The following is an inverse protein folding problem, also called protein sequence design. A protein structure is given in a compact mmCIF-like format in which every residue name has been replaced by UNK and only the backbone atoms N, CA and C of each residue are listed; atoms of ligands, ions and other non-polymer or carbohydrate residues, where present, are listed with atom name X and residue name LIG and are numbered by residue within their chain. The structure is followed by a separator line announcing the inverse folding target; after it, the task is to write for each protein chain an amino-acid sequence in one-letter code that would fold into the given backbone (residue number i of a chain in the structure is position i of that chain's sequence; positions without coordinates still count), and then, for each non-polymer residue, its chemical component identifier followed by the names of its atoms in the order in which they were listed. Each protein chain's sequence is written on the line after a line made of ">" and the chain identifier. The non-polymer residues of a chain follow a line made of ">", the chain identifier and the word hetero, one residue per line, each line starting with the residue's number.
data_IF_497018054453
#
_entry.id   IF_497018054453
#
_cell.length_a   1.000
_cell.length_b   1.000
_cell.length_c   1.000
_cell.angle_alpha   90.00
_cell.angle_beta   90.00
_cell.angle_gamma   90.00
#
_symmetry.space_group_name_H-M   'P 1'
#
loop_
_entity.id
_entity.type
_entity.pdbx_description
1 polymer ?
#
# COMPACT_ATOMS: atom_id res chain seq x y z
N UNK A 1 -15.62 -31.24 -8.93
CA UNK A 1 -15.52 -30.88 -10.13
C UNK A 1 -16.40 -29.66 -9.80
N UNK A 2 -15.20 -28.67 -9.84
CA UNK A 2 -15.46 -27.36 -9.56
C UNK A 2 -16.30 -26.54 -10.58
N UNK A 3 -17.55 -26.06 -9.40
CA UNK A 3 -18.65 -25.38 -9.88
C UNK A 3 -18.45 -24.03 -10.90
N UNK A 4 -18.73 -23.81 -12.12
CA UNK A 4 -17.99 -22.26 -12.80
C UNK A 4 -19.66 -22.26 -12.34
N UNK A 5 -19.04 -20.48 -11.81
CA UNK A 5 -19.68 -19.42 -11.03
C UNK A 5 -20.09 -17.98 -12.37
N UNK A 6 -19.15 -17.89 -13.36
CA UNK A 6 -19.31 -17.36 -14.32
C UNK A 6 -18.47 -17.94 -14.96
N UNK A 7 -18.79 -18.02 -16.45
CA UNK A 7 -17.95 -18.35 -17.29
C UNK A 7 -18.11 -17.36 -19.01
N UNK A 8 -17.49 -17.35 -19.38
CA UNK A 8 -17.51 -16.70 -20.77
C UNK A 8 -17.38 -17.01 -22.37
N UNK A 9 -18.27 -18.00 -23.14
CA UNK A 9 -17.93 -18.18 -24.15
C UNK A 9 -17.01 -17.54 -25.44
N UNK A 10 -16.48 -18.11 -26.30
CA UNK A 10 -16.05 -17.80 -27.49
C UNK A 10 -15.92 -18.83 -28.40
N UNK A 11 -15.83 -18.41 -29.73
CA UNK A 11 -15.45 -19.50 -30.70
C UNK A 11 -13.95 -18.93 -30.97
N UNK A 12 -13.64 -17.79 -30.82
CA UNK A 12 -12.19 -17.38 -31.20
C UNK A 12 -11.19 -17.78 -29.82
N UNK A 13 -10.41 -18.73 -30.17
CA UNK A 13 -9.44 -19.58 -29.20
C UNK A 13 -8.75 -18.05 -28.50
N UNK A 14 -7.82 -17.07 -29.00
CA UNK A 14 -7.52 -16.07 -28.53
C UNK A 14 -8.42 -14.93 -27.86
N UNK A 15 -9.47 -15.12 -27.46
CA UNK A 15 -10.49 -14.00 -26.84
C UNK A 15 -9.74 -14.28 -25.44
N UNK A 16 -10.04 -13.16 -25.11
CA UNK A 16 -9.26 -12.94 -23.70
C UNK A 16 -10.88 -13.10 -22.36
N UNK A 17 -11.46 -14.26 -22.43
CA UNK A 17 -12.01 -14.78 -21.56
C UNK A 17 -12.29 -15.18 -20.13
N UNK A 18 -13.21 -14.58 -19.44
CA UNK A 18 -12.84 -14.63 -18.09
C UNK A 18 -14.00 -15.83 -17.41
N UNK A 19 -13.71 -16.27 -16.40
CA UNK A 19 -14.38 -17.59 -15.55
C UNK A 19 -14.20 -17.60 -14.36
N UNK A 20 -15.20 -17.67 -14.07
CA UNK A 20 -15.13 -17.58 -12.11
C UNK A 20 -15.25 -19.09 -11.56
N UNK A 21 -14.44 -19.73 -10.75
CA UNK A 21 -15.00 -20.82 -10.20
C UNK A 21 -15.07 -21.11 -8.58
N UNK A 22 -14.77 -21.55 -7.54
CA UNK A 22 -15.31 -21.94 -6.48
C UNK A 22 -13.34 -21.84 -6.07
N UNK A 23 -12.67 -22.27 -6.85
CA UNK A 23 -11.15 -21.97 -6.29
C UNK A 23 -10.67 -20.71 -6.96
N UNK A 24 -10.65 -20.36 -8.12
CA UNK A 24 -9.98 -19.40 -8.84
C UNK A 24 -10.72 -18.97 -9.83
N UNK A 25 -10.05 -17.67 -10.04
CA UNK A 25 -10.50 -16.87 -11.49
C UNK A 25 -9.32 -17.27 -12.45
N UNK A 26 -10.08 -17.11 -13.83
CA UNK A 26 -9.04 -17.04 -14.86
C UNK A 26 -9.38 -15.74 -15.46
N UNK A 27 -8.57 -15.24 -16.05
CA UNK A 27 -8.91 -13.88 -17.42
C UNK A 27 -7.89 -14.13 -18.57
N UNK A 28 -8.32 -14.12 -19.59
CA UNK A 28 -7.35 -14.17 -20.34
C UNK A 28 -6.57 -15.89 -20.46
N UNK A 29 -5.30 -15.32 -20.44
CA UNK A 29 -4.08 -16.33 -19.97
C UNK A 29 -3.30 -16.17 -18.46
N UNK A 30 -4.26 -15.99 -17.68
CA UNK A 30 -4.21 -15.68 -16.62
C UNK A 30 -5.07 -16.51 -15.48
N UNK A 31 -4.14 -17.10 -14.38
CA UNK A 31 -5.41 -17.93 -13.31
C UNK A 31 -4.69 -17.37 -12.53
N UNK A 32 -5.42 -16.99 -11.36
CA UNK A 32 -5.54 -16.34 -9.85
C UNK A 32 -6.33 -17.00 -9.07
N UNK A 33 -5.41 -17.29 -8.13
CA UNK A 33 -6.26 -18.19 -6.74
C UNK A 33 -7.14 -17.25 -5.94
N UNK A 34 -8.43 -17.70 -5.24
CA UNK A 34 -9.36 -17.09 -4.48
C UNK A 34 -8.35 -16.55 -3.34
N UNK A 35 -7.85 -17.05 -3.37
CA UNK A 35 -6.44 -16.99 -1.57
C UNK A 35 -5.86 -15.89 -2.12
N UNK A 36 -5.65 -15.15 -3.11
CA UNK A 36 -4.78 -14.09 -3.77
C UNK A 36 -5.87 -13.06 -3.72
N UNK A 37 -6.78 -13.13 -3.66
CA UNK A 37 -7.71 -12.16 -3.63
C UNK A 37 -8.29 -11.86 -2.09
N UNK A 38 -8.52 -10.23 -1.89
CA UNK A 38 -9.28 -9.75 -0.52
C UNK A 38 -10.85 -10.07 -0.82
N UNK A 39 -11.05 -11.21 0.05
CA UNK A 39 -12.27 -11.74 -0.39
C UNK A 39 -13.29 -11.12 0.70
N UNK A 40 -12.53 -10.61 1.65
CA UNK A 40 -13.05 -10.38 2.95
C UNK A 40 -13.45 -8.37 2.80
N UNK A 41 -12.83 -7.84 1.63
CA UNK A 41 -13.45 -6.26 1.43
C UNK A 41 -14.32 -6.65 0.58
N UNK A 42 -14.03 -7.16 -0.49
CA UNK A 42 -15.14 -7.76 -1.59
C UNK A 42 -17.04 -7.59 -1.16
N UNK A 43 -16.06 -9.36 -0.50
CA UNK A 43 -17.74 -9.51 0.71
C UNK A 43 -18.69 -7.97 1.50
N UNK A 44 -17.41 -7.66 2.34
CA UNK A 44 -18.61 -6.69 3.10
C UNK A 44 -19.15 -5.49 1.94
N UNK A 45 -17.98 -5.31 1.05
CA UNK A 45 -18.94 -4.16 -0.06
C UNK A 45 -20.11 -4.48 -1.12
N UNK A 46 -20.10 -5.88 -1.08
CA UNK A 46 -21.13 -6.57 -1.27
C UNK A 46 -22.33 -6.35 -0.55
N UNK A 47 -22.45 -6.81 0.42
CA UNK A 47 -23.17 -6.99 1.35
C UNK A 47 -24.01 -5.44 1.96
N UNK A 48 -23.43 -4.56 1.71
CA UNK A 48 -23.79 -3.09 1.90
C UNK A 48 -24.34 -2.32 0.58
N UNK A 49 -24.67 -3.19 -0.62
CA UNK A 49 -25.02 -3.24 -1.61
C UNK A 49 -23.78 -2.58 -2.89
N UNK A 50 -22.86 -2.62 -2.67
CA UNK A 50 -21.89 -1.51 -3.54
C UNK A 50 -20.91 -2.30 -3.91
N UNK A 51 -20.11 -2.19 -4.67
CA UNK A 51 -18.95 -2.97 -5.43
C UNK A 51 -17.49 -2.20 -5.10
N UNK A 52 -16.44 -3.03 -4.70
CA UNK A 52 -15.23 -2.05 -4.45
C UNK A 52 -14.27 -1.91 -5.74
N UNK A 53 -13.87 -1.08 -5.55
CA UNK A 53 -12.79 -0.64 -6.87
C UNK A 53 -11.98 0.33 -6.74
N UNK A 54 -10.89 0.66 -7.04
CA UNK A 54 -9.96 1.14 -7.16
C UNK A 54 -9.16 2.10 -5.31
N UNK A 55 -8.26 2.08 -4.66
CA UNK A 55 -8.07 2.78 -3.56
C UNK A 55 -9.55 2.69 -2.81
N UNK A 56 -10.09 2.21 -2.43
CA UNK A 56 -11.69 1.94 -1.61
C UNK A 56 -12.81 2.83 -2.04
N UNK A 57 -12.78 3.05 -2.94
CA UNK A 57 -14.03 3.73 -3.94
C UNK A 57 -14.75 2.50 -3.92
N UNK A 58 -16.26 2.87 -4.04
CA UNK A 58 -17.68 2.23 -3.81
C UNK A 58 -18.15 2.52 -5.19
N UNK A 59 -19.12 1.43 -5.80
CA UNK A 59 -20.28 2.03 -7.07
C UNK A 59 -21.41 1.14 -6.16
N UNK A 60 -22.61 1.25 -6.57
CA UNK A 60 -23.57 1.20 -6.34
C UNK A 60 -23.72 -0.19 -7.20
N UNK A 61 -23.94 -1.50 -6.49
CA UNK A 61 -24.52 -2.81 -7.12
C UNK A 61 -25.47 -2.66 -8.56
N UNK A 62 -26.49 -1.92 -8.98
CA UNK A 62 -27.88 -1.53 -9.29
C UNK A 62 -27.05 -0.85 -10.27
N UNK A 63 -25.89 0.06 -10.25
CA UNK A 63 -25.41 1.07 -11.35
C UNK A 63 -24.41 0.01 -12.09
N UNK A 64 -23.73 -0.91 -11.77
CA UNK A 64 -23.24 -2.06 -12.65
C UNK A 64 -24.03 -2.39 -14.28
N UNK A 65 -23.04 -2.43 -15.29
CA UNK A 65 -23.32 -2.25 -16.58
C UNK A 65 -23.72 -4.55 -16.78
N UNK A 66 -25.24 -4.39 -16.92
CA UNK A 66 -26.05 -6.00 -17.50
C UNK A 66 -25.16 -6.43 -18.40
N UNK A 67 -24.49 -5.68 -19.56
CA UNK A 67 -24.07 -6.07 -20.73
C UNK A 67 -22.73 -5.89 -20.34
N UNK A 68 -21.46 -5.81 -21.29
CA UNK A 68 -20.45 -5.90 -20.87
C UNK A 68 -19.28 -4.96 -20.66
N UNK A 69 -18.64 -4.95 -19.47
CA UNK A 69 -18.33 -3.57 -18.21
C UNK A 69 -16.74 -4.26 -17.90
N UNK A 70 -16.50 -3.30 -16.77
CA UNK A 70 -15.02 -3.35 -16.30
C UNK A 70 -15.66 -3.24 -14.69
N UNK A 71 -15.24 -4.62 -13.72
CA UNK A 71 -15.27 -4.64 -12.67
C UNK A 71 -13.72 -5.16 -12.01
N UNK A 72 -13.92 -3.92 -11.19
CA UNK A 72 -12.04 -4.31 -10.30
C UNK A 72 -12.06 -5.53 -9.41
N UNK A 73 -11.11 -6.22 -9.59
CA UNK A 73 -11.11 -7.11 -8.51
C UNK A 73 -9.69 -6.52 -7.34
N UNK A 74 -10.02 -6.99 -6.00
CA UNK A 74 -9.49 -6.59 -5.20
C UNK A 74 -8.32 -7.94 -4.38
N UNK A 75 -6.65 -7.55 -5.03
CA UNK A 75 -6.10 -8.68 -4.73
C UNK A 75 -6.15 -8.15 -2.68
N UNK A 76 -5.27 -9.62 -2.16
CA UNK A 76 -4.77 -9.40 -0.88
C UNK A 76 -3.67 -8.40 -0.16
N UNK A 77 -3.30 -7.87 -1.35
CA UNK A 77 -2.31 -6.77 -1.14
C UNK A 77 -2.65 -5.56 -1.62
N UNK A 78 -4.12 -5.37 -1.17
CA UNK A 78 -4.58 -4.00 -1.47
C UNK A 78 -5.06 -3.50 -2.68
N UNK A 79 -4.03 -4.06 -4.14
CA UNK A 79 -3.99 -3.61 -5.52
C UNK A 79 -5.62 -3.84 -6.20
N UNK A 80 -5.99 -3.14 -7.06
CA UNK A 80 -7.53 -3.25 -7.65
C UNK A 80 -6.43 -3.59 -8.71
N UNK A 81 -7.49 -4.67 -9.26
CA UNK A 81 -7.27 -4.55 -11.11
C UNK A 81 -8.14 -4.64 -12.03
N UNK A 82 -8.73 -3.91 -13.16
CA UNK A 82 -9.84 -3.80 -13.87
C UNK A 82 -10.00 -5.31 -14.40
N UNK A 83 -11.07 -5.97 -14.30
CA UNK A 83 -11.73 -7.41 -15.33
C UNK A 83 -12.64 -6.67 -16.19
N UNK A 84 -12.05 -6.55 -17.16
CA UNK A 84 -13.06 -6.53 -18.45
C UNK A 84 -14.32 -7.46 -18.64
N UNK A 85 -15.38 -7.71 -18.59
CA UNK A 85 -16.31 -8.82 -18.38
C UNK A 85 -17.59 -8.44 -19.08
N UNK A 86 -17.82 -9.96 -20.08
CA UNK A 86 -19.24 -9.47 -21.04
C UNK A 86 -20.71 -9.34 -20.42
N UNK A 87 -21.06 -9.89 -18.73
CA UNK A 87 -21.21 -9.40 -18.14
C UNK A 87 -21.15 -8.82 -16.96
N UNK A 88 -21.29 -7.58 -16.76
CA UNK A 88 -20.63 -7.16 -15.22
C UNK A 88 -21.21 -7.55 -14.05
N UNK A 89 -22.80 -6.81 -14.43
CA UNK A 89 -23.51 -7.04 -12.99
C UNK A 89 -23.51 -8.88 -12.89
N UNK A 90 -24.02 -9.49 -13.26
CA UNK A 90 -23.28 -10.96 -13.50
C UNK A 90 -22.22 -11.58 -12.17
N UNK A 91 -21.71 -10.97 -13.18
CA UNK A 91 -19.76 -11.37 -12.91
C UNK A 91 -19.28 -10.55 -11.24
N UNK A 92 -20.16 -9.36 -10.80
CA UNK A 92 -20.24 -8.92 -9.44
C UNK A 92 -20.62 -9.54 -8.50
N UNK A 93 -21.92 -9.68 -9.02
CA UNK A 93 -22.82 -10.80 -8.14
C UNK A 93 -22.30 -12.42 -7.92
N UNK A 94 -21.60 -12.80 -8.92
CA UNK A 94 -20.73 -13.75 -8.54
C UNK A 94 -20.13 -14.52 -7.89
N UNK A 95 -18.70 -13.35 -7.78
CA UNK A 95 -17.79 -12.96 -7.08
C UNK A 95 -18.10 -12.36 -5.75
N UNK A 96 -19.24 -11.31 -5.25
CA UNK A 96 -19.88 -11.22 -4.51
C UNK A 96 -20.35 -12.21 -3.29
N UNK A 97 -21.18 -12.97 -4.36
CA UNK A 97 -21.68 -14.55 -3.34
C UNK A 97 -20.71 -15.20 -2.98
N UNK A 98 -19.89 -15.66 -3.64
CA UNK A 98 -18.45 -16.32 -3.63
C UNK A 98 -17.97 -15.83 -2.62
N UNK A 99 -17.70 -14.83 -2.39
CA UNK A 99 -16.82 -13.78 -1.27
C UNK A 99 -17.80 -14.11 0.02
N UNK A 100 -18.64 -14.12 0.04
CA UNK A 100 -19.36 -14.20 1.72
C UNK A 100 -19.20 -15.87 1.90
N UNK A 101 -19.76 -16.45 0.75
CA UNK A 101 -19.72 -18.43 1.20
C UNK A 101 -18.00 -18.65 1.66
N UNK A 102 -17.08 -17.93 1.22
CA UNK A 102 -15.55 -18.32 1.42
C UNK A 102 -15.17 -17.31 2.55
N UNK A 103 -15.95 -16.42 2.94
CA UNK A 103 -15.64 -15.77 4.39
C UNK A 103 -16.04 -16.44 5.36
N UNK A 104 -17.04 -17.48 5.13
CA UNK A 104 -17.82 -17.85 6.44
C UNK A 104 -19.48 -17.85 6.38
N UNK A 105 -19.70 -17.07 5.59
CA UNK A 105 -20.91 -16.18 5.58
C UNK A 105 -21.29 -15.11 6.31
N UNK A 106 -22.86 -14.44 5.84
CA UNK A 106 -22.74 -13.13 6.39
C UNK A 106 -22.48 -12.61 7.80
N UNK A 107 -22.77 -12.93 9.33
CA UNK A 107 -22.20 -13.11 10.39
C UNK A 107 -20.49 -12.90 10.60
N UNK A 108 -19.74 -13.86 9.78
CA UNK A 108 -18.81 -13.63 9.58
C UNK A 108 -17.76 -12.34 8.93
N UNK A 109 -18.34 -12.25 7.87
CA UNK A 109 -17.90 -10.67 7.34
C UNK A 109 -18.47 -9.43 7.85
N UNK A 110 -19.88 -9.39 8.53
CA UNK A 110 -19.62 -8.51 9.54
C UNK A 110 -18.80 -8.22 10.43
N UNK A 111 -18.37 -9.68 11.43
CA UNK A 111 -17.13 -9.17 12.50
C UNK A 111 -15.77 -8.97 12.20
N UNK A 112 -15.59 -9.57 10.25
CA UNK A 112 -14.47 -8.96 9.74
C UNK A 112 -14.60 -6.96 9.65
N UNK A 113 -15.44 -6.81 9.33
CA UNK A 113 -16.03 -5.43 9.24
C UNK A 113 -16.11 -4.52 10.61
N UNK A 114 -16.42 -5.34 11.73
CA UNK A 114 -16.45 -4.70 12.97
C UNK A 114 -15.35 -4.00 13.45
N UNK A 115 -14.01 -5.60 13.30
CA UNK A 115 -13.04 -5.17 13.55
C UNK A 115 -12.16 -4.50 12.74
N UNK A 116 -12.07 -3.96 11.05
CA UNK A 116 -12.07 -3.27 10.12
C UNK A 116 -12.18 -1.74 11.23
N UNK A 117 -13.34 -1.63 11.51
CA UNK A 117 -13.98 -0.06 11.71
C UNK A 117 -13.05 -0.05 13.30
N UNK A 118 -13.43 -0.99 14.75
CA UNK A 118 -12.33 -1.03 15.64
C UNK A 118 -10.86 -0.47 15.44
N UNK A 119 -9.99 -1.54 14.16
CA UNK A 119 -9.35 -0.68 13.46
C UNK A 119 -8.98 0.88 13.06
N UNK A 120 -9.70 1.27 12.52
CA UNK A 120 -9.81 2.32 12.07
C UNK A 120 -9.11 2.39 10.31
N UNK A 121 -8.59 0.83 10.23
CA UNK A 121 -8.49 0.53 8.64
C UNK A 121 -9.17 -0.62 8.24
N UNK A 122 -9.79 0.01 6.72
CA UNK A 122 -10.44 -0.34 6.00
C UNK A 122 -10.19 -2.10 5.61
N UNK A 123 -10.76 -2.98 5.57
CA UNK A 123 -10.71 -4.05 5.10
C UNK A 123 -9.79 -4.71 3.34
N UNK A 124 -9.78 -3.68 2.90
CA UNK A 124 -9.16 -3.50 1.83
C UNK A 124 -7.77 -3.34 1.90
N UNK A 125 -7.28 -2.57 2.57
CA UNK A 125 -5.89 -1.94 2.83
C UNK A 125 -5.27 -3.42 3.18
N UNK A 126 -4.07 -3.79 3.00
CA UNK A 126 -3.18 -5.25 3.44
C UNK A 126 -2.48 -4.91 4.68
N UNK A 127 -3.37 -5.83 5.69
CA UNK A 127 -2.30 -5.70 7.40
C UNK A 127 -1.39 -6.59 6.83
N UNK A 128 0.00 -6.19 7.64
CA UNK A 128 1.19 -7.54 7.35
C UNK A 128 1.94 -7.22 9.06
N UNK A 129 2.40 -8.22 9.09
CA UNK A 129 2.77 -8.92 10.78
C UNK A 129 4.22 -8.56 10.62
N UNK A 130 5.13 -8.33 11.71
CA UNK A 130 6.03 -8.10 12.21
C UNK A 130 6.22 -8.86 13.57
N UNK A 131 7.03 -9.23 14.25
CA UNK A 131 7.45 -9.60 15.85
C UNK A 131 7.39 -8.77 16.70
N UNK A 132 6.97 -8.36 17.67
CA UNK A 132 7.79 -7.18 18.43
C UNK A 132 7.67 -7.64 19.89
N UNK A 133 8.04 -6.80 20.50
CA UNK A 133 8.64 -7.32 22.47
C UNK A 133 7.57 -7.79 22.53
N UNK A 134 6.29 -7.13 22.69
CA UNK A 134 5.40 -7.74 23.32
C UNK A 134 3.91 -8.41 22.31
N UNK A 135 4.28 -9.15 21.42
CA UNK A 135 3.63 -9.93 20.82
C UNK A 135 3.89 -9.11 19.45
N UNK A 136 2.81 -9.50 18.36
CA UNK A 136 3.26 -9.45 16.52
C UNK A 136 2.19 -7.70 16.59
N UNK A 137 3.58 -7.23 15.95
CA UNK A 137 2.54 -6.07 15.38
C UNK A 137 2.15 -5.68 13.81
N UNK A 138 1.34 -5.43 13.89
CA UNK A 138 0.00 -5.10 12.85
C UNK A 138 0.57 -3.92 11.70
N UNK A 139 0.97 -3.94 10.45
CA UNK A 139 1.10 -2.66 9.89
C UNK A 139 0.24 -2.55 8.07
N UNK A 140 -0.19 -1.52 8.42
CA UNK A 140 -1.11 -1.48 6.98
C UNK A 140 -0.67 -0.15 6.04
N UNK A 141 -0.49 -0.34 5.51
CA UNK A 141 0.26 1.06 4.43
C UNK A 141 -1.04 0.63 3.00
N UNK A 142 -0.87 2.48 3.01
CA UNK A 142 -1.25 2.62 1.60
C UNK A 142 -0.54 3.68 1.29
N UNK A 143 0.34 3.71 0.15
CA UNK A 143 1.70 4.92 -0.15
C UNK A 143 0.83 5.62 -0.95
N UNK A 144 -0.16 5.52 -1.66
CA UNK A 144 -0.76 6.24 -2.86
C UNK A 144 -1.95 7.47 -1.80
N UNK A 145 -2.32 6.81 -0.61
CA UNK A 145 -3.08 7.46 0.33
C UNK A 145 -2.08 8.21 0.98
N UNK A 146 -1.00 8.26 1.36
CA UNK A 146 -0.17 8.79 2.32
C UNK A 146 -0.48 8.04 3.73
N UNK A 147 -0.85 7.09 3.98
CA UNK A 147 -2.04 6.32 4.68
C UNK A 147 -0.60 4.95 5.23
N UNK A 148 -0.29 5.16 6.86
CA UNK A 148 0.57 4.58 7.30
C UNK A 148 -0.28 4.13 8.94
N UNK A 149 -0.50 2.93 9.00
CA UNK A 149 -1.43 2.65 10.27
C UNK A 149 -0.10 1.78 11.22
N UNK A 150 0.44 1.60 12.58
CA UNK A 150 0.88 0.87 13.14
C UNK A 150 0.13 0.75 14.48
N UNK A 151 0.23 -1.05 15.09
CA UNK A 151 -0.32 -1.24 16.26
C UNK A 151 0.17 -2.23 16.41
N UNK A 152 -0.26 -2.86 17.99
CA UNK A 152 0.43 -4.14 18.44
C UNK A 152 -0.55 -3.90 20.22
N UNK A 153 0.49 -5.47 20.88
CA UNK A 153 0.05 -5.54 22.17
C UNK A 153 0.26 -4.39 23.02
N UNK A 154 -0.28 -3.58 23.66
CA UNK A 154 0.28 -2.79 24.72
C UNK A 154 1.05 -1.75 24.58
N UNK A 155 0.89 -0.86 22.91
CA UNK A 155 0.80 -0.05 22.34
C UNK A 155 -0.02 0.70 21.64
N UNK A 156 0.32 2.33 22.06
CA UNK A 156 -1.01 3.07 20.97
C UNK A 156 -0.52 3.20 19.89
N UNK A 157 -1.65 3.31 19.11
CA UNK A 157 -1.82 3.13 17.89
C UNK A 157 -1.18 4.78 16.83
N UNK A 158 -0.31 4.07 16.20
CA UNK A 158 0.65 5.49 15.69
C UNK A 158 0.50 4.85 13.88
N UNK A 159 0.27 6.44 13.69
CA UNK A 159 -1.10 6.67 12.27
C UNK A 159 0.18 8.04 11.36
N UNK A 160 0.14 7.70 9.94
CA UNK A 160 0.42 8.71 9.50
C UNK A 160 -0.32 8.93 8.44
N UNK A 161 -0.85 10.57 8.14
CA UNK A 161 -1.81 10.56 7.07
C UNK A 161 -1.07 11.63 6.25
N UNK A 162 -1.72 12.15 5.07
CA UNK A 162 -1.64 13.59 4.47
C UNK A 162 -3.27 14.41 4.31
N UNK A 163 -3.58 14.49 5.38
CA UNK A 163 -4.91 15.27 4.96
C UNK A 163 -5.18 16.26 4.01
N UNK A 164 -4.45 16.89 3.83
CA UNK A 164 -3.90 18.20 2.58
C UNK A 164 -3.48 17.56 1.89
N UNK A 165 -2.79 16.91 1.43
CA UNK A 165 -2.35 15.76 0.19
C UNK A 165 -0.45 16.00 0.64
N UNK A 166 0.52 15.47 -0.10
CA UNK A 166 1.85 15.32 0.29
C UNK A 166 2.31 15.46 -0.91
N UNK A 167 3.34 16.60 -1.00
CA UNK A 167 4.69 16.59 -2.27
C UNK A 167 5.75 16.20 -1.71
N UNK A 168 6.51 15.42 -2.22
CA UNK A 168 7.89 15.20 -2.37
C UNK A 168 8.72 16.13 -2.66
N UNK A 169 8.10 16.68 -3.51
CA UNK A 169 9.44 17.83 -4.04
C UNK A 169 9.02 19.16 -3.70
N UNK A 170 8.40 19.35 -2.60
CA UNK A 170 8.61 20.55 -1.57
C UNK A 170 9.28 21.14 -0.74
N UNK A 171 10.29 22.07 -0.83
CA UNK A 171 11.18 22.69 0.00
C UNK A 171 11.13 21.91 1.33
N UNK A 172 9.69 21.98 2.02
CA UNK A 172 9.59 21.41 3.26
C UNK A 172 9.10 20.10 2.99
N UNK A 173 10.04 18.99 3.70
CA UNK A 173 10.05 17.50 2.89
C UNK A 173 8.89 16.70 3.96
N UNK A 174 8.40 17.38 5.03
CA UNK A 174 7.34 17.03 5.58
C UNK A 174 5.78 17.61 5.77
N UNK A 175 6.33 18.79 4.73
CA UNK A 175 4.82 19.47 4.54
C UNK A 175 3.33 18.50 4.31
N UNK A 176 2.38 18.65 4.70
CA UNK A 176 0.75 17.76 4.75
C UNK A 176 0.96 16.74 5.44
N UNK A 177 2.39 16.11 5.94
CA UNK A 177 2.38 14.97 6.50
C UNK A 177 1.78 15.05 8.17
N UNK A 178 0.76 14.26 8.59
CA UNK A 178 0.86 13.98 9.91
C UNK A 178 0.84 12.60 10.75
N UNK A 179 1.47 12.66 11.49
CA UNK A 179 1.93 11.69 12.76
C UNK A 179 1.07 11.85 13.71
N UNK A 180 0.10 10.80 14.33
CA UNK A 180 -0.05 10.65 15.25
C UNK A 180 0.17 9.39 16.14
N UNK A 181 -0.01 9.92 17.20
CA UNK A 181 0.18 8.61 18.56
C UNK A 181 -1.25 8.81 19.07
N UNK A 182 -2.07 7.43 19.43
CA UNK A 182 -3.09 7.53 19.94
C UNK A 182 -3.66 8.84 19.55
N UNK A 183 -4.18 9.60 18.49
CA UNK A 183 -4.80 10.53 18.29
C UNK A 183 -4.12 12.36 18.45
N UNK A 184 -2.91 11.93 19.63
CA UNK A 184 -2.34 13.15 20.07
C UNK A 184 -0.65 13.32 18.76
N UNK A 185 -0.94 14.78 17.93
CA UNK A 185 -0.20 15.06 16.64
C UNK A 185 1.33 15.20 17.41
N UNK A 186 1.68 14.61 16.26
CA UNK A 186 3.60 14.58 16.86
C UNK A 186 4.24 15.60 15.64
N UNK A 187 5.05 16.67 16.13
CA UNK A 187 5.94 16.87 15.29
C UNK A 187 6.65 15.96 14.56
N UNK A 188 6.63 15.87 13.43
CA UNK A 188 7.28 15.51 11.99
C UNK A 188 8.32 16.31 11.71
N UNK A 189 9.77 16.07 11.68
CA UNK A 189 10.44 17.25 10.79
C UNK A 189 11.68 15.95 9.95
N UNK A 190 11.44 16.25 8.62
CA UNK A 190 12.19 15.37 7.83
C UNK A 190 13.26 16.23 7.28
N UNK A 191 14.87 15.76 6.64
CA UNK A 191 16.06 16.72 6.53
C UNK A 191 16.81 15.90 5.83
N UNK A 192 16.24 15.79 4.39
CA UNK A 192 17.27 15.16 3.27
C UNK A 192 18.78 16.28 3.27
N UNK A 193 20.02 16.24 3.85
CA UNK A 193 21.14 16.47 3.29
C UNK A 193 22.05 15.93 2.34
N UNK A 194 22.63 16.82 1.45
CA UNK A 194 23.67 16.40 0.36
C UNK A 194 24.72 14.81 1.36
N UNK A 195 25.26 15.74 2.39
CA UNK A 195 25.96 14.78 3.23
C UNK A 195 25.05 14.03 3.76
N UNK A 196 24.89 12.61 2.99
CA UNK A 196 23.76 11.83 3.95
C UNK A 196 24.09 11.38 5.14
N UNK A 197 25.18 11.38 6.09
CA UNK A 197 25.32 11.38 7.28
C UNK A 197 24.48 12.51 8.69
N UNK A 198 24.38 13.58 7.57
CA UNK A 198 23.42 15.08 8.54
C UNK A 198 22.32 14.65 8.22
N UNK A 199 21.78 13.62 7.10
CA UNK A 199 20.05 13.16 7.31
C UNK A 199 19.41 12.46 8.47
N UNK A 200 17.98 12.97 8.26
CA UNK A 200 17.26 12.68 9.54
C UNK A 200 15.97 13.05 9.54
N UNK A 201 15.13 11.79 10.25
CA UNK A 201 13.90 12.34 10.62
C UNK A 201 13.43 11.99 11.58
N UNK A 202 12.86 13.10 12.51
CA UNK A 202 12.34 13.56 13.73
C UNK A 202 11.00 13.37 14.02
N UNK A 203 10.55 12.44 15.34
CA UNK A 203 9.78 12.97 15.75
C UNK A 203 9.49 13.50 16.79
N UNK A 204 8.84 14.51 17.69
CA UNK A 204 8.52 15.10 19.16
C UNK A 204 7.21 14.73 18.88
N UNK A 205 6.89 14.26 20.59
CA UNK A 205 5.82 14.14 21.21
C UNK A 205 6.31 15.05 22.13
N UNK A 206 5.57 15.80 23.33
CA UNK A 206 5.44 16.15 25.01
C UNK A 206 6.37 15.38 25.40
N UNK A 207 7.61 15.02 25.94
CA UNK A 207 8.57 14.62 26.67
C UNK A 207 9.20 13.25 25.72
N UNK A 208 8.48 13.31 24.90
CA UNK A 208 9.52 12.25 24.11
C UNK A 208 9.63 12.69 22.35
N UNK A 209 11.18 12.40 22.37
CA UNK A 209 11.64 12.54 20.80
C UNK A 209 12.30 11.54 20.82
N UNK A 210 11.84 10.83 18.81
CA UNK A 210 12.69 9.68 18.13
C UNK A 210 13.29 10.48 17.03
N UNK A 211 14.35 9.60 16.91
CA UNK A 211 15.69 10.42 15.64
C UNK A 211 15.88 9.33 14.72
N UNK A 212 15.56 9.10 13.09
CA UNK A 212 15.86 8.21 12.37
C UNK A 212 16.83 8.72 11.89
N UNK A 213 18.55 8.18 12.26
CA UNK A 213 19.49 8.67 11.54
C UNK A 213 20.27 7.54 10.60
N UNK A 214 20.82 7.80 9.67
CA UNK A 214 21.98 6.92 8.90
C UNK A 214 23.01 6.29 10.09
N UNK A 215 23.41 4.97 9.72
CA UNK A 215 24.22 3.98 10.60
C UNK A 215 25.52 3.83 8.99
N UNK A 216 24.94 3.25 7.95
CA UNK A 216 25.32 2.30 6.63
C UNK A 216 24.54 2.90 5.61
N UNK A 217 24.90 2.37 4.27
CA UNK A 217 23.92 2.45 3.16
C UNK A 217 22.60 1.83 3.28
N UNK A 218 22.80 1.13 3.80
CA UNK A 218 21.31 -0.12 3.90
C UNK A 218 20.93 0.25 5.78
N UNK A 219 21.56 0.35 6.75
CA UNK A 219 20.55 0.47 7.65
C UNK A 219 20.45 1.54 8.45
N UNK A 220 19.80 1.96 9.26
CA UNK A 220 19.52 3.34 10.33
C UNK A 220 19.17 3.09 11.62
N UNK A 221 19.87 4.18 12.43
CA UNK A 221 19.21 3.53 13.79
C UNK A 221 17.87 4.34 14.06
N UNK A 222 17.09 4.11 15.22
CA UNK A 222 16.23 5.03 15.21
C UNK A 222 16.85 5.49 16.74
N UNK A 223 16.37 6.77 17.21
CA UNK A 223 17.22 6.81 18.47
C UNK A 223 16.04 7.05 19.34
N UNK A 224 15.72 7.21 20.56
CA UNK A 224 14.26 7.78 21.50
C UNK A 224 15.59 8.46 22.40
N UNK A 225 15.94 9.50 23.00
CA UNK A 225 16.40 11.10 23.29
C UNK A 225 17.61 10.17 23.26
N UNK A 226 18.28 10.21 22.28
CA UNK A 226 19.91 9.40 21.87
C UNK A 226 20.25 8.72 22.57
N UNK A 227 18.69 7.77 23.13
CA UNK A 227 19.35 6.27 23.01
C UNK A 227 19.02 5.43 21.86
N UNK A 228 19.69 4.62 21.30
CA UNK A 228 19.19 3.26 20.75
C UNK A 228 18.46 2.68 20.52
N UNK A 229 17.05 2.65 20.26
CA UNK A 229 15.83 1.61 20.57
C UNK A 229 15.68 0.63 19.06
N UNK A 230 16.49 0.84 17.81
CA UNK A 230 15.90 -0.63 16.69
C UNK A 230 16.97 -0.06 15.93
N UNK A 231 17.49 -1.07 15.30
CA UNK A 231 18.21 -1.00 13.66
C UNK A 231 17.03 -1.45 12.74
N UNK A 232 17.24 -0.61 12.49
CA UNK A 232 16.02 -0.31 10.40
C UNK A 232 17.25 -1.18 9.07
N UNK A 233 16.64 -2.04 8.83
CA UNK A 233 17.82 -2.39 7.65
C UNK A 233 16.40 -2.43 6.50
N UNK A 234 17.07 -1.75 5.11
CA UNK A 234 16.36 -1.86 3.99
C UNK A 234 16.29 -3.03 3.22
N UNK A 235 14.80 -3.49 2.83
CA UNK A 235 15.35 -4.74 1.92
C UNK A 235 15.92 -4.65 0.90
N UNK A 236 15.74 -5.52 0.41
CA UNK A 236 16.84 -5.77 -0.87
C UNK A 236 16.05 -5.56 -1.72
N UNK A 237 16.53 -4.86 -3.22
CA UNK A 237 15.57 -4.26 -4.06
C UNK A 237 14.75 -5.22 -4.91
N UNK A 238 14.59 -6.65 -4.51
CA UNK A 238 13.83 -7.85 -5.05
C UNK A 238 13.48 -8.92 -3.98
N UNK A 239 12.65 -8.05 -2.73
CA UNK A 239 12.36 -9.15 -1.69
C UNK A 239 11.51 -10.37 -2.40
N UNK A 240 11.64 -11.64 -1.66
CA UNK A 240 10.99 -12.35 -2.15
C UNK A 240 9.71 -12.51 -0.98
N UNK A 241 8.40 -12.68 -1.29
CA UNK A 241 7.48 -12.99 0.02
C UNK A 241 7.69 -14.72 0.25
N UNK A 242 7.67 -15.06 1.30
CA UNK A 242 7.24 -16.16 2.25
C UNK A 242 6.52 -17.33 1.33
N UNK A 243 7.74 -18.83 1.14
CA UNK A 243 6.62 -19.27 0.09
C UNK A 243 5.15 -19.24 1.17
N UNK A 244 4.54 -19.41 -0.01
CA UNK A 244 2.82 -19.43 0.23
C UNK A 244 2.22 -18.20 0.67
N UNK A 245 3.13 -17.03 0.57
CA UNK A 245 2.80 -15.25 0.92
C UNK A 245 2.53 -15.32 -0.41
N UNK A 246 1.62 -13.92 -0.47
CA UNK A 246 1.75 -13.42 -1.64
C UNK A 246 1.79 -11.94 -1.53
N UNK A 247 1.89 -11.38 -0.12
CA UNK A 247 2.36 -9.75 0.32
C UNK A 247 4.17 -10.21 0.53
N UNK A 248 4.84 -9.25 0.27
CA UNK A 248 6.30 -8.94 0.24
C UNK A 248 6.71 -8.47 2.00
N UNK A 249 7.84 -8.54 2.33
CA UNK A 249 7.80 -8.53 3.60
C UNK A 249 8.22 -7.69 4.24
N UNK A 250 8.08 -6.89 5.25
CA UNK A 250 8.49 -5.72 5.94
C UNK A 250 9.80 -5.66 6.17
N UNK A 251 10.22 -4.34 6.09
CA UNK A 251 11.77 -4.39 6.36
C UNK A 251 12.18 -4.85 7.84
N UNK A 252 13.41 -5.20 7.72
CA UNK A 252 13.68 -5.92 8.97
C UNK A 252 14.20 -5.00 10.18
N UNK A 253 13.43 -5.28 11.36
CA UNK A 253 13.68 -4.60 12.59
C UNK A 253 14.17 -5.28 13.60
N UNK A 254 15.18 -4.74 14.16
CA UNK A 254 15.77 -5.46 15.43
C UNK A 254 15.78 -4.18 16.60
N UNK A 255 14.89 -4.81 17.54
CA UNK A 255 14.90 -3.93 18.51
C UNK A 255 15.39 -4.10 19.64
N UNK A 256 15.92 -2.83 20.28
CA UNK A 256 16.75 -2.34 21.33
C UNK A 256 16.38 -2.18 22.63
N UNK A 257 15.03 -1.96 22.49
CA UNK A 257 14.55 -1.61 23.70
C UNK A 257 13.46 -2.47 23.69
N UNK A 258 12.49 -2.70 25.20
CA UNK A 258 11.53 -3.51 25.30
C UNK A 258 9.96 -2.96 24.65
N UNK A 259 10.24 -1.95 25.41
CA UNK A 259 9.00 -0.16 24.97
C UNK A 259 8.58 -0.61 24.03
N UNK A 260 6.94 -1.64 24.05
CA UNK A 260 6.41 -1.51 23.03
C UNK A 260 5.72 -0.64 21.87
N UNK A 261 5.94 0.91 22.54
CA UNK A 261 5.76 1.82 22.03
C UNK A 261 6.93 2.24 20.82
N UNK A 262 8.15 2.20 21.28
CA UNK A 262 9.30 2.17 20.15
C UNK A 262 9.49 0.85 19.14
N UNK A 263 8.88 -0.21 19.58
CA UNK A 263 8.82 -1.16 18.08
C UNK A 263 7.71 -0.59 17.10
N UNK A 264 6.43 -0.46 17.64
CA UNK A 264 5.51 0.20 16.60
C UNK A 264 6.03 1.17 16.23
N UNK A 265 7.10 2.72 17.01
CA UNK A 265 7.28 3.63 15.86
C UNK A 265 8.66 3.24 14.84
N UNK A 266 9.07 2.44 15.23
CA UNK A 266 10.29 1.84 14.55
C UNK A 266 9.84 0.66 13.42
N UNK A 267 8.63 0.15 13.18
CA UNK A 267 7.77 -0.23 12.31
C UNK A 267 7.16 0.72 11.39
N UNK A 268 6.58 2.06 12.03
CA UNK A 268 6.65 2.75 11.01
C UNK A 268 7.62 3.80 10.42
N UNK A 269 8.24 3.96 11.19
CA UNK A 269 9.73 5.00 10.40
C UNK A 269 10.47 3.55 9.05
N UNK A 270 10.17 2.67 9.10
CA UNK A 270 10.54 1.45 8.26
C UNK A 270 9.52 1.46 7.19
N UNK A 271 8.53 1.61 7.24
CA UNK A 271 7.70 1.51 5.89
C UNK A 271 7.43 2.94 5.33
N UNK A 272 7.45 4.07 6.51
CA UNK A 272 7.10 5.37 5.64
C UNK A 272 8.20 6.09 5.56
N UNK A 273 9.35 5.81 5.54
CA UNK A 273 10.37 6.57 5.85
C UNK A 273 12.14 5.99 4.67
N UNK A 274 12.76 6.63 4.15
CA UNK A 274 13.77 6.52 3.40
C UNK A 274 15.03 5.64 4.56
N UNK A 275 15.71 4.36 4.31
CA UNK A 275 16.66 3.91 4.93
C UNK A 275 17.89 4.29 5.02
N UNK A 276 19.01 4.01 5.39
CA UNK A 276 20.64 4.06 5.21
C UNK A 276 21.07 5.24 4.23
N UNK A 277 21.48 5.24 3.24
CA UNK A 277 21.66 6.39 2.15
C UNK A 277 20.23 6.98 1.89
N UNK A 278 18.99 6.92 1.91
CA UNK A 278 17.79 7.44 1.46
C UNK A 278 17.57 7.89 2.79
N UNK A 279 17.80 7.97 4.25
CA UNK A 279 17.15 8.78 4.93
C UNK A 279 17.13 9.84 5.19
N UNK A 280 15.71 10.47 5.37
CA UNK A 280 15.50 12.23 5.75
C UNK A 280 14.34 12.19 4.40
N UNK A 281 14.20 11.20 3.85
CA UNK A 281 13.01 11.20 2.55
C UNK A 281 11.86 10.68 3.17
N UNK A 282 10.34 10.85 2.89
CA UNK A 282 9.51 9.90 2.54
C UNK A 282 9.63 9.22 1.69
N UNK A 283 8.50 7.68 1.97
CA UNK A 283 8.38 6.93 0.92
C UNK A 283 6.81 7.00 0.44
N UNK A 284 6.16 7.77 0.25
CA UNK A 284 4.59 8.37 -0.30
C UNK A 284 4.94 8.78 -1.70
N UNK A 285 4.10 8.58 -2.38
CA UNK A 285 3.39 9.44 -3.64
C UNK A 285 3.40 10.42 -3.61
N UNK A 286 3.73 11.55 -4.64
CA UNK A 286 2.59 12.58 -4.78
C UNK A 286 1.41 12.59 -5.57
N UNK A 287 0.56 13.12 -4.86
CA UNK A 287 -0.61 13.10 -4.66
C UNK A 287 -0.89 14.39 -5.30
N UNK A 288 -1.79 14.39 -6.92
CA UNK A 288 -2.05 15.84 -7.37
C UNK A 288 -3.82 15.43 -6.65
N UNK A 289 -4.18 16.10 -5.86
CA UNK A 289 -5.63 16.16 -5.05
C UNK A 289 -6.74 15.78 -5.84
N UNK A 290 -7.89 15.32 -5.96
CA UNK A 290 -9.20 15.70 -5.90
C UNK A 290 -9.37 17.24 -5.06
N UNK A 291 -10.53 17.63 -5.69
CA UNK A 291 -10.43 19.14 -5.39
C UNK A 291 -11.58 19.21 -4.00
N UNK A 292 -11.63 18.35 -3.39
CA UNK A 292 -12.32 18.59 -1.58
C UNK A 292 -11.59 17.77 -0.91
N UNK A 293 -10.92 19.06 0.38
CA UNK A 293 -10.23 18.36 1.43
C UNK A 293 -11.18 17.53 2.42
N UNK A 294 -11.42 16.40 2.07
CA UNK A 294 -11.45 15.11 2.95
C UNK A 294 -10.46 13.86 2.84
N UNK A 295 -9.80 13.12 3.52
CA UNK A 295 -9.31 11.82 3.34
C UNK A 295 -9.32 11.72 1.90
N UNK A 296 -8.24 11.41 1.09
CA UNK A 296 -8.58 10.76 -0.17
C UNK A 296 -9.20 9.40 -0.44
N UNK A 297 -10.70 10.18 -1.00
CA UNK A 297 -11.56 8.81 -1.53
C UNK A 297 -11.63 9.41 -3.06
N UNK A 298 -11.51 7.98 -3.89
CA UNK A 298 -11.14 7.95 -5.33
C UNK A 298 -12.21 8.15 -5.51
N UNK A 299 -12.24 9.11 -6.75
CA UNK A 299 -13.74 9.81 -7.41
C UNK A 299 -14.27 8.50 -8.34
N UNK A 300 -15.21 8.50 -8.24
CA UNK A 300 -16.31 7.17 -9.05
C UNK A 300 -15.68 7.03 -10.53
N UNK A 301 -14.66 8.26 -11.28
CA UNK A 301 -13.49 8.16 -12.69
C UNK A 301 -12.73 7.33 -12.34
N UNK A 302 -12.18 6.94 -10.72
CA UNK A 302 -10.62 6.12 -10.47
C UNK A 302 -11.35 5.08 -10.29
N UNK A 303 -12.58 4.33 -9.70
CA UNK A 303 -13.47 2.91 -9.37
C UNK A 303 -12.72 2.35 -9.99
N UNK A 304 -12.88 2.26 -11.30
CA UNK A 304 -12.48 1.12 -12.88
C UNK A 304 -10.61 1.06 -13.14
N UNK A 305 -10.03 2.44 -12.55
CA UNK A 305 -8.81 2.21 -12.80
C UNK A 305 -8.13 1.27 -12.01
N UNK A 306 -6.45 0.86 -12.33
CA UNK A 306 -5.70 -0.02 -11.75
C UNK A 306 -5.08 0.93 -10.07
N UNK A 307 -5.10 0.40 -8.95
CA UNK A 307 -4.71 0.60 -7.86
C UNK A 307 -3.55 -0.24 -7.22
N UNK A 308 -2.35 0.83 -7.50
CA UNK A 308 -1.28 -0.34 -6.97
C UNK A 308 -0.93 -0.56 -5.88
N UNK A 309 -0.34 -0.87 -5.09
CA UNK A 309 0.08 -1.17 -3.80
C UNK A 309 2.16 -1.25 -3.73
N UNK A 310 2.18 -1.93 -4.49
CA UNK A 310 3.81 -2.36 -5.00
C UNK A 310 3.89 -3.29 -3.34
N UNK A 311 3.00 -3.67 -2.72
CA UNK A 311 2.77 -4.74 -1.52
C UNK A 311 3.41 -6.51 -2.49
N UNK A 312 3.21 -6.33 -3.94
CA UNK A 312 3.44 -7.95 -4.03
C UNK A 312 4.00 -7.92 -5.12
N UNK A 313 4.63 -9.37 -6.02
CA UNK A 313 5.61 -9.49 -6.99
C UNK A 313 5.16 -9.11 -8.07
N UNK A 314 3.54 -9.75 -8.45
CA UNK A 314 2.80 -9.38 -9.77
C UNK A 314 2.75 -8.18 -10.25
N UNK A 315 2.50 -7.96 -11.51
CA UNK A 315 1.85 -7.21 -12.15
C UNK A 315 1.11 -6.16 -11.95
N UNK A 316 0.29 -7.40 -11.19
CA UNK A 316 -1.01 -6.75 -10.82
C UNK A 316 -0.90 -6.09 -9.73
N UNK A 317 0.30 -5.66 -8.85
CA UNK A 317 0.40 -5.49 -7.50
C UNK A 317 1.37 -4.07 -7.85
N UNK A 318 1.67 -4.34 -8.93
CA UNK A 318 3.20 -3.08 -9.13
C UNK A 318 2.66 -2.39 -10.10
N UNK A 319 3.23 -1.12 -10.21
CA UNK A 319 2.83 -0.02 -11.19
C UNK A 319 3.99 0.04 -12.42
N UNK A 320 3.45 0.04 -13.58
CA UNK A 320 4.86 -0.11 -14.78
C UNK A 320 5.99 0.95 -14.42
N UNK A 321 7.24 0.50 -14.13
CA UNK A 321 8.55 1.59 -14.01
C UNK A 321 8.33 2.39 -12.98
N UNK A 322 7.42 1.80 -11.78
CA UNK A 322 7.30 2.28 -10.53
C UNK A 322 7.83 1.88 -9.47
N UNK A 323 9.05 2.06 -8.66
CA UNK A 323 9.68 1.23 -7.65
C UNK A 323 8.40 1.60 -6.18
N UNK A 324 8.44 0.94 -5.25
CA UNK A 324 8.19 0.93 -3.91
C UNK A 324 9.15 2.03 -3.21
N UNK A 325 9.48 2.52 -3.60
CA UNK A 325 10.20 3.90 -2.79
C UNK A 325 11.40 3.94 -2.46
N UNK A 326 12.12 2.11 -2.65
CA UNK A 326 13.50 2.15 -1.94
C UNK A 326 14.62 2.79 -3.02
N UNK A 327 13.83 2.84 -4.49
CA UNK A 327 14.60 3.42 -5.39
C UNK A 327 15.89 2.32 -6.29
N UNK A 328 15.85 1.98 -7.38
CA UNK A 328 17.09 1.49 -8.25
C UNK A 328 17.86 3.13 -7.82
N UNK A 329 18.92 2.57 -6.68
CA UNK A 329 19.63 3.50 -7.00
C UNK A 329 20.36 4.79 -7.99
N UNK A 330 20.37 6.26 -7.78
CA UNK A 330 20.65 6.94 -8.18
C UNK A 330 21.70 6.55 -8.90
N UNK A 331 21.99 7.11 -10.25
CA UNK A 331 22.29 8.46 -10.62
C UNK A 331 21.77 10.03 -10.20
N UNK A 332 22.65 10.60 -9.65
CA UNK A 332 23.91 11.24 -10.26
C UNK A 332 23.52 11.87 -11.18
N UNK A 333 22.89 13.08 -10.95
CA UNK A 333 22.64 14.26 -11.84
C UNK A 333 23.86 15.27 -11.55
N UNK A 334 25.25 15.21 -12.11
CA UNK A 334 26.26 15.58 -12.42
C UNK A 334 26.62 15.64 -13.60
N UNK A 335 26.63 16.88 -14.38
CA UNK A 335 27.27 17.33 -15.95
C UNK A 335 26.72 18.43 -16.34
N UNK A 336 27.24 19.33 -16.06
CA UNK A 336 26.68 21.01 -16.85
C UNK A 336 28.19 21.35 -17.53
N UNK A 337 27.97 21.85 -18.06
CA UNK A 337 28.90 22.87 -19.32
C UNK A 337 29.46 22.08 -20.53
N UNK A 338 29.54 22.43 -21.87
CA UNK A 338 29.21 24.05 -22.58
C UNK A 338 29.22 23.32 -24.12
N UNK A 339 29.02 24.05 -24.88
CA UNK A 339 29.29 25.22 -25.22
C UNK A 339 29.36 24.83 -27.11
N UNK A 340 28.36 25.20 -27.96
CA UNK A 340 29.23 25.81 -29.14
C UNK A 340 29.63 24.84 -30.51
N UNK A 341 29.47 25.25 -31.84
CA UNK A 341 29.89 24.86 -32.95
C UNK A 341 28.91 23.90 -33.40
N UNK A 342 28.32 23.87 -34.60
CA UNK A 342 28.67 24.85 -35.67
C UNK A 342 29.44 24.63 -36.70
N UNK A 343 29.02 23.81 -38.11
CA UNK A 343 29.68 23.45 -39.41
C UNK A 343 29.39 21.83 -39.70
N UNK A 344 29.00 21.15 -40.41
CA UNK A 344 28.98 21.44 -42.07
C UNK A 344 29.56 20.70 -43.14
N UNK A 345 29.04 20.44 -44.71
CA UNK A 345 29.35 19.12 -45.65
C UNK A 345 28.72 18.21 -45.38
N UNK A 346 28.07 17.33 -46.24
CA UNK A 346 29.28 17.15 -47.71
C UNK A 346 29.59 15.57 -47.36
N UNK A 347 29.65 14.68 -48.38
CA UNK A 347 28.69 13.99 -49.24
C UNK A 347 27.76 12.95 -49.13
#
# INVERSE_FOLDING_TARGET
>A
MNRVLYGERSWNPLARTVDLTEDHMRRGGRTTSLSELNLAAMADAFQRGYWLGGGGTERPLERLAEDAGVVPVTRVTGAAVPVRVRRAAEFARGLGELAVRQCGGPAQVAALADRARAEEVPLWIARRFAPGPAGPITVAVDRRLVRVDAWGPHAPVVRIRAPQGFDPYSTEQSAGLRLTVDGVAARLTLRKKLRRSRSHVEVRLPGRRWVLRRENALTSRLLRDERCVALLTRPPRRPAPEPGAVLLPLASVRYESPDPLDAVVAQVFAVAFGLGDTTGSARFRSERRPARGAEPVADDEGWGRPWFTNLGRGSDDNEPGGGDGWGADGGGGDSGGDGGGGDGGGD
#
